data_IF_679772711828
#
_entry.id   IF_679772711828
#
_cell.length_a   1.000
_cell.length_b   1.000
_cell.length_c   1.000
_cell.angle_alpha   90.00
_cell.angle_beta   90.00
_cell.angle_gamma   90.00
#
_symmetry.space_group_name_H-M   'P 1'
#
loop_
_entity.id
_entity.type
_entity.pdbx_description
1 polymer ?
#
# COMPACT_ATOMS: atom_id res chain seq x y z
N UNK A 1 -12.11 7.55 -2.34
CA UNK A 1 -10.97 6.91 -3.36
C UNK A 1 -11.30 6.56 -4.67
N UNK A 2 -10.71 5.99 -5.83
CA UNK A 2 -11.39 6.13 -6.98
C UNK A 2 -10.55 4.92 -7.89
N UNK A 3 -10.17 4.16 -6.50
CA UNK A 3 -9.97 2.50 -6.83
C UNK A 3 -11.33 1.37 -7.27
N UNK A 4 -10.76 0.69 -8.19
CA UNK A 4 -12.04 -0.22 -9.22
C UNK A 4 -12.14 -1.19 -7.58
N UNK A 5 -13.48 -1.48 -7.75
CA UNK A 5 -14.01 -3.02 -6.86
C UNK A 5 -15.16 -3.94 -7.69
N UNK A 6 -15.41 -5.36 -7.63
CA UNK A 6 -16.42 -5.41 -8.20
C UNK A 6 -17.46 -5.97 -7.26
N UNK A 7 -18.66 -6.10 -7.99
CA UNK A 7 -19.62 -6.95 -6.95
C UNK A 7 -19.74 -8.34 -6.39
N UNK A 8 -19.23 -8.45 -4.87
CA UNK A 8 -19.21 -10.17 -4.95
C UNK A 8 -18.97 -10.03 -3.18
N UNK A 9 -18.03 -11.12 -2.45
CA UNK A 9 -18.59 -11.10 -1.12
C UNK A 9 -17.65 -10.05 -0.40
N UNK A 10 -16.76 -9.32 -1.03
CA UNK A 10 -16.39 -8.43 -0.16
C UNK A 10 -16.78 -6.36 -0.62
N UNK A 11 -17.56 -6.76 -1.69
CA UNK A 11 -18.42 -5.47 -2.03
C UNK A 11 -19.59 -5.53 -2.81
N UNK A 12 -20.58 -4.94 -2.33
CA UNK A 12 -21.89 -5.42 -2.44
C UNK A 12 -22.46 -4.11 -4.38
N UNK A 13 -21.35 -3.21 -4.88
CA UNK A 13 -21.41 -3.21 -6.07
C UNK A 13 -20.36 -3.27 -7.02
N UNK A 14 -20.79 -3.07 -8.20
CA UNK A 14 -19.67 -2.83 -9.38
C UNK A 14 -18.94 -1.46 -9.08
N UNK A 15 -17.64 -0.80 -9.24
CA UNK A 15 -17.20 0.16 -9.46
C UNK A 15 -15.94 0.79 -9.83
N UNK A 16 -16.04 0.87 -11.57
CA UNK A 16 -14.87 1.03 -12.27
C UNK A 16 -13.39 2.12 -11.66
N UNK A 17 -12.69 1.83 -11.88
CA UNK A 17 -11.58 2.72 -11.48
C UNK A 17 -11.32 4.00 -12.38
N UNK A 18 -10.91 5.08 -11.20
CA UNK A 18 -10.99 6.44 -11.80
C UNK A 18 -12.57 6.99 -11.15
N UNK A 19 -13.55 6.65 -11.14
CA UNK A 19 -14.48 6.62 -10.89
C UNK A 19 -14.45 7.01 -9.25
N UNK A 20 -15.51 7.78 -8.67
CA UNK A 20 -15.79 8.37 -6.78
C UNK A 20 -16.75 6.99 -6.16
N UNK A 21 -16.22 6.40 -4.98
CA UNK A 21 -17.52 5.44 -4.59
C UNK A 21 -18.41 6.69 -4.22
N UNK A 22 -19.58 6.02 -4.37
CA UNK A 22 -20.83 6.46 -4.17
C UNK A 22 -21.81 7.10 -3.16
N UNK A 23 -20.80 6.03 -2.15
CA UNK A 23 -20.86 6.14 -0.83
C UNK A 23 -20.00 7.45 -0.36
N UNK A 24 -19.27 8.15 -1.13
CA UNK A 24 -18.12 9.07 -0.35
C UNK A 24 -19.19 10.39 -0.51
N UNK A 25 -18.87 11.18 0.91
CA UNK A 25 -19.26 12.44 1.06
C UNK A 25 -17.78 13.50 1.16
N UNK A 26 -17.66 14.55 0.91
CA UNK A 26 -16.57 15.07 0.78
C UNK A 26 -15.15 14.37 1.21
N UNK A 27 -14.81 14.15 2.45
CA UNK A 27 -13.84 13.44 2.37
C UNK A 27 -13.65 11.80 3.28
N UNK A 28 -14.96 11.77 3.35
CA UNK A 28 -15.56 10.83 4.83
C UNK A 28 -15.90 9.68 3.96
N UNK A 29 -16.52 8.53 4.78
CA UNK A 29 -17.94 7.39 4.42
C UNK A 29 -18.67 7.48 4.99
N UNK A 30 -19.90 7.86 3.97
CA UNK A 30 -21.41 8.20 4.64
C UNK A 30 -21.91 6.68 5.66
N UNK A 31 -21.42 5.72 4.42
CA UNK A 31 -21.45 4.35 5.59
C UNK A 31 -20.85 3.67 6.24
N UNK A 32 -19.54 4.57 6.98
CA UNK A 32 -18.43 4.05 7.84
C UNK A 32 -18.85 2.97 8.83
N UNK A 33 -19.90 3.58 9.62
CA UNK A 33 -20.25 2.29 10.87
C UNK A 33 -20.61 1.23 10.45
N UNK A 34 -21.68 0.49 9.12
CA UNK A 34 -22.63 0.23 8.33
C UNK A 34 -21.93 -1.00 7.44
N UNK A 35 -20.68 -0.63 7.13
CA UNK A 35 -19.62 -1.36 5.78
C UNK A 35 -19.66 -2.85 5.87
N UNK A 36 -19.68 -3.69 6.97
CA UNK A 36 -20.33 -4.93 6.75
C UNK A 36 -21.54 -5.19 6.31
N UNK A 37 -22.58 -4.59 7.38
CA UNK A 37 -23.68 -4.69 7.13
C UNK A 37 -24.32 -4.40 5.62
N UNK A 38 -23.85 -3.16 4.79
CA UNK A 38 -24.12 -3.19 4.03
C UNK A 38 -23.23 -3.85 2.57
N UNK A 39 -22.67 -4.77 3.08
CA UNK A 39 -21.93 -5.53 2.15
C UNK A 39 -20.51 -5.07 1.48
N UNK A 40 -20.08 -4.35 2.60
CA UNK A 40 -18.33 -3.61 1.97
C UNK A 40 -16.97 -4.02 2.98
N UNK A 41 -17.04 -5.21 3.05
CA UNK A 41 -16.02 -6.15 4.55
C UNK A 41 -14.49 -5.60 3.47
N UNK A 42 -14.78 -5.45 2.23
CA UNK A 42 -13.26 -4.96 1.60
C UNK A 42 -12.82 -3.81 1.55
N UNK A 43 -13.65 -3.37 2.28
CA UNK A 43 -13.09 -1.54 2.40
C UNK A 43 -12.36 -1.85 3.82
N UNK A 44 -12.92 -2.87 4.74
CA UNK A 44 -12.73 -2.44 6.39
C UNK A 44 -11.21 -3.63 6.30
N UNK A 45 -11.21 -4.51 5.27
CA UNK A 45 -10.03 -5.29 5.15
C UNK A 45 -8.86 -4.31 4.25
N UNK A 46 -9.38 -3.30 3.39
CA UNK A 46 -8.12 -2.99 2.73
C UNK A 46 -7.09 -1.86 3.69
N UNK A 47 -6.02 -1.80 3.10
CA UNK A 47 -5.11 -0.54 3.95
C UNK A 47 -4.31 -0.34 2.34
N UNK A 48 -4.02 0.95 2.27
CA UNK A 48 -3.03 1.28 1.60
C UNK A 48 -1.30 1.92 2.17
N UNK A 49 -1.65 1.26 3.57
CA UNK A 49 -0.32 1.43 4.19
C UNK A 49 0.23 2.90 4.04
N UNK A 50 -0.81 3.94 4.22
CA UNK A 50 -0.21 5.41 4.45
C UNK A 50 -0.30 6.09 2.50
N UNK A 51 -0.15 5.06 1.60
CA UNK A 51 0.02 5.44 0.47
C UNK A 51 -1.05 6.74 -0.33
N UNK A 52 -2.10 7.13 0.28
CA UNK A 52 -2.69 7.57 0.19
C UNK A 52 -2.28 9.23 0.77
N UNK A 53 -1.99 9.17 1.76
CA UNK A 53 -1.41 10.56 2.54
C UNK A 53 -0.52 11.37 1.48
N UNK A 54 0.42 10.14 1.32
CA UNK A 54 1.55 10.49 0.97
C UNK A 54 1.73 10.71 -0.82
N UNK A 55 0.72 10.36 -1.40
CA UNK A 55 0.30 10.97 -2.45
C UNK A 55 -0.11 12.23 -2.45
N UNK A 56 -1.28 12.62 -2.28
CA UNK A 56 -1.59 13.99 -1.72
C UNK A 56 -0.66 14.92 -0.58
N UNK A 57 0.66 14.33 -0.59
CA UNK A 57 1.90 15.37 0.19
C UNK A 57 2.30 15.72 -1.36
N UNK A 58 2.88 14.77 -1.87
CA UNK A 58 3.62 15.23 -3.29
C UNK A 58 3.04 16.02 -4.09
N UNK A 59 1.41 16.53 -4.00
CA UNK A 59 0.54 16.75 -4.92
C UNK A 59 0.44 18.59 -3.85
N UNK A 60 1.18 18.69 -2.71
CA UNK A 60 1.09 19.63 -2.08
C UNK A 60 -0.35 20.39 -1.05
N UNK A 61 -0.97 18.99 -0.96
CA UNK A 61 -2.22 18.94 -0.24
C UNK A 61 -3.26 18.98 -1.80
N UNK A 62 -2.83 19.06 -3.11
CA UNK A 62 -4.09 19.80 -3.91
C UNK A 62 -4.42 18.04 -4.14
N UNK A 63 -6.01 18.07 -3.99
CA UNK A 63 -7.26 16.98 -4.31
C UNK A 63 -7.89 17.21 -5.74
N UNK A 64 -7.58 15.97 -6.12
CA UNK A 64 -8.40 15.40 -7.55
C UNK A 64 -9.89 16.15 -7.14
N UNK A 65 -10.73 16.07 -5.91
CA UNK A 65 -12.00 16.71 -5.61
C UNK A 65 -12.17 18.20 -5.95
N UNK A 66 -10.89 19.06 -5.61
CA UNK A 66 -10.95 20.33 -6.14
C UNK A 66 -10.21 20.61 -7.69
N UNK A 67 -9.77 20.13 -8.08
CA UNK A 67 -9.39 19.76 -9.50
C UNK A 67 -9.16 18.65 -9.91
N UNK A 68 -10.18 18.20 -11.01
CA UNK A 68 -10.54 16.68 -11.63
C UNK A 68 -9.49 16.45 -12.62
N UNK A 69 -9.13 17.72 -13.38
CA UNK A 69 -7.65 17.13 -14.29
C UNK A 69 -6.25 16.33 -13.46
N UNK A 70 -6.45 16.29 -12.41
CA UNK A 70 -5.06 15.68 -11.30
C UNK A 70 -5.42 14.78 -11.12
N UNK A 71 -6.89 14.04 -11.46
CA UNK A 71 -7.17 12.96 -11.16
C UNK A 71 -6.12 11.76 -11.50
N UNK A 72 -5.97 11.32 -12.94
CA UNK A 72 -5.16 10.26 -14.01
C UNK A 72 -3.94 10.49 -13.17
N UNK A 73 -3.29 11.69 -12.79
CA UNK A 73 -1.78 11.50 -12.63
C UNK A 73 -1.70 11.15 -10.42
N UNK A 74 -2.60 12.16 -9.88
CA UNK A 74 -2.65 11.23 -8.75
C UNK A 74 -3.21 9.65 -8.56
N UNK A 75 -3.68 9.01 -9.25
CA UNK A 75 -4.24 7.93 -9.61
C UNK A 75 -2.83 6.72 -9.59
N UNK A 76 -2.08 7.58 -10.74
CA UNK A 76 -0.44 6.65 -11.06
C UNK A 76 0.03 7.17 -10.30
N UNK A 77 0.54 8.30 -9.50
CA UNK A 77 1.37 8.48 -8.20
C UNK A 77 0.74 7.12 -7.16
N UNK A 78 -0.73 7.11 -6.87
CA UNK A 78 -0.49 6.15 -5.81
C UNK A 78 -0.41 4.91 -5.62
N UNK A 79 -0.73 4.40 -7.06
CA UNK A 79 -0.19 3.05 -7.34
C UNK A 79 1.38 2.74 -7.42
N UNK A 80 1.82 3.48 -7.82
CA UNK A 80 3.51 3.41 -7.37
C UNK A 80 3.83 3.50 -5.86
N UNK A 81 3.43 4.19 -5.39
CA UNK A 81 3.17 4.30 -4.09
C UNK A 81 2.94 3.35 -3.31
N UNK A 82 1.82 2.88 -3.94
CA UNK A 82 0.78 1.52 -2.47
C UNK A 82 1.71 0.26 -2.85
N UNK A 83 2.94 0.01 -3.90
CA UNK A 83 3.14 -0.71 -4.36
C UNK A 83 4.88 -0.65 -3.37
N UNK A 84 5.28 0.53 -2.82
CA UNK A 84 6.44 0.70 -2.36
C UNK A 84 5.76 0.85 -0.94
N UNK A 85 4.77 1.31 -0.19
CA UNK A 85 4.52 1.43 0.96
C UNK A 85 3.96 -0.21 1.32
N UNK A 86 3.26 -1.23 0.64
CA UNK A 86 3.20 -2.46 0.61
C UNK A 86 4.86 -3.44 1.08
N UNK A 87 6.01 -2.78 0.55
CA UNK A 87 7.70 -3.43 0.48
C UNK A 87 7.53 -2.70 2.16
N UNK A 88 7.82 -1.71 2.21
CA UNK A 88 7.93 -1.18 3.66
C UNK A 88 7.19 -1.42 4.50
N UNK A 89 5.78 -1.98 4.52
CA UNK A 89 5.53 -2.45 5.76
C UNK A 89 6.11 -4.28 6.13
N UNK A 90 6.60 -4.78 4.50
CA UNK A 90 6.78 -6.37 4.86
C UNK A 90 8.64 -6.17 5.40
N UNK A 91 9.17 -4.97 5.08
CA UNK A 91 10.20 -5.14 5.59
C UNK A 91 9.96 -4.13 7.35
N UNK A 92 9.54 -3.50 7.27
CA UNK A 92 8.99 -2.56 8.64
C UNK A 92 8.51 -4.24 9.74
N UNK A 93 7.87 -5.20 8.89
CA UNK A 93 7.45 -6.73 10.08
C UNK A 93 8.67 -7.18 10.32
N UNK A 94 9.64 -7.44 9.48
CA UNK A 94 10.93 -7.89 9.75
C UNK A 94 11.50 -7.57 11.25
N UNK A 95 11.04 -5.99 11.20
CA UNK A 95 12.33 -5.81 12.43
C UNK A 95 12.10 -6.81 13.84
N UNK A 96 10.83 -8.20 13.55
CA UNK A 96 10.82 -8.42 14.74
C UNK A 96 11.90 -9.78 14.89
N UNK A 97 12.39 -9.99 13.72
CA UNK A 97 13.26 -11.41 13.74
C UNK A 97 14.71 -10.92 14.50
N UNK A 98 15.29 -11.37 15.31
CA UNK A 98 16.71 -11.55 15.54
C UNK A 98 17.92 -11.56 14.33
N UNK A 99 17.56 -10.73 13.59
CA UNK A 99 18.33 -10.60 11.78
C UNK A 99 20.68 -10.34 12.60
N UNK A 100 21.14 -10.96 12.01
CA UNK A 100 22.24 -10.42 12.23
C UNK A 100 22.38 -9.24 11.76
N UNK A 101 23.39 -8.11 11.88
CA UNK A 101 23.67 -6.56 12.22
C UNK A 101 24.11 -6.56 10.85
N UNK A 102 24.82 -7.03 9.69
CA UNK A 102 24.68 -7.01 8.79
C UNK A 102 23.18 -6.90 7.40
N UNK A 103 22.69 -8.58 8.10
CA UNK A 103 21.41 -8.69 7.74
C UNK A 103 20.63 -7.03 8.15
N UNK A 104 20.47 -7.30 9.45
CA UNK A 104 19.93 -5.83 9.52
C UNK A 104 19.87 -4.60 9.11
N UNK A 105 21.23 -3.70 8.75
CA UNK A 105 21.94 -2.55 7.92
C UNK A 105 21.16 -3.22 6.77
N UNK A 106 21.41 -4.59 6.14
CA UNK A 106 20.31 -4.53 4.84
C UNK A 106 19.50 -3.93 4.62
N UNK A 107 18.30 -4.08 5.75
CA UNK A 107 16.92 -3.82 5.85
C UNK A 107 16.84 -2.65 5.66
N UNK A 108 17.35 -1.94 6.73
CA UNK A 108 17.61 -0.65 6.60
C UNK A 108 17.86 0.24 5.52
N UNK A 109 18.89 0.01 5.03
CA UNK A 109 19.27 0.44 3.62
C UNK A 109 18.42 0.45 2.32
N UNK A 110 17.82 -0.73 2.56
CA UNK A 110 16.67 -0.96 1.62
C UNK A 110 15.61 -0.29 1.69
N UNK A 111 14.77 0.39 3.11
CA UNK A 111 13.88 0.92 3.44
C UNK A 111 14.35 2.72 3.03
N UNK A 112 15.28 3.06 3.30
CA UNK A 112 15.95 4.10 3.12
C UNK A 112 15.87 4.06 1.33
N UNK A 113 16.02 2.96 0.52
CA UNK A 113 16.15 3.22 -1.21
C UNK A 113 14.70 3.45 -1.25
N UNK A 114 13.76 2.52 -0.57
CA UNK A 114 12.30 2.74 -1.24
C UNK A 114 11.66 4.34 -0.90
N UNK A 115 12.49 4.92 0.45
CA UNK A 115 12.18 6.20 0.83
C UNK A 115 12.76 7.71 0.52
N UNK A 116 13.40 7.51 -0.06
CA UNK A 116 14.45 8.70 -0.11
C UNK A 116 14.18 9.75 0.59
N UNK A 117 14.86 10.65 1.21
CA UNK A 117 14.29 12.16 1.95
C UNK A 117 13.75 13.00 1.36
N UNK A 118 13.67 13.29 0.08
CA UNK A 118 13.16 13.65 -1.54
C UNK A 118 12.47 13.38 -2.27
N UNK A 119 11.15 12.63 -1.99
CA UNK A 119 10.48 12.11 -3.39
C UNK A 119 9.66 13.00 -4.01
N UNK A 120 9.65 12.79 -5.29
CA UNK A 120 8.20 12.81 -6.22
C UNK A 120 7.83 12.38 -7.28
N UNK A 121 6.48 12.45 -7.76
CA UNK A 121 5.94 11.76 -8.20
C UNK A 121 6.48 10.48 -9.61
N UNK A 122 7.63 11.35 -10.32
CA UNK A 122 8.44 10.62 -11.06
C UNK A 122 9.58 9.46 -10.49
N UNK A 123 10.00 10.03 -9.06
CA UNK A 123 10.95 9.06 -8.66
C UNK A 123 10.22 8.07 -7.89
N UNK A 124 8.86 8.11 -7.56
CA UNK A 124 8.33 6.91 -7.45
C UNK A 124 7.39 6.26 -8.33
N UNK A 125 7.84 6.68 -9.21
CA UNK A 125 7.52 5.60 -10.39
C UNK A 125 8.57 4.94 -10.92
N UNK A 126 9.80 5.49 -10.90
CA UNK A 126 11.02 5.11 -11.01
C UNK A 126 11.64 3.73 -10.24
N UNK A 127 10.93 4.08 -8.61
CA UNK A 127 11.76 3.00 -7.71
C UNK A 127 10.66 2.05 -7.57
N UNK A 128 9.17 2.28 -8.60
CA UNK A 128 8.60 1.16 -8.65
C UNK A 128 8.56 0.40 -9.41
N UNK A 129 8.76 1.05 -10.69
CA UNK A 129 8.97 0.46 -11.93
C UNK A 129 10.64 -0.41 -12.26
N UNK A 130 11.37 0.05 -11.30
CA UNK A 130 12.75 -0.24 -11.49
C UNK A 130 12.95 -1.98 -10.56
N UNK A 131 14.15 -2.27 -10.37
CA UNK A 131 14.46 -3.19 -9.75
C UNK A 131 14.74 -3.45 -8.40
N UNK A 132 14.47 -2.31 -7.85
CA UNK A 132 14.59 -2.22 -5.98
C UNK A 132 13.02 -3.17 -5.33
N UNK A 133 11.84 -2.98 -6.07
CA UNK A 133 10.60 -4.06 -5.76
C UNK A 133 11.41 -6.21 -5.90
N UNK A 134 11.86 -6.29 -6.82
CA UNK A 134 12.59 -7.73 -6.85
C UNK A 134 13.80 -7.75 -6.04
N UNK A 135 14.75 -6.77 -5.60
CA UNK A 135 16.10 -7.01 -4.75
C UNK A 135 15.24 -6.80 -3.34
N UNK A 136 14.19 -6.25 -3.00
CA UNK A 136 13.43 -5.94 -1.95
C UNK A 136 12.80 -7.27 -1.80
N UNK A 137 12.04 -8.05 -2.58
CA UNK A 137 11.51 -9.21 -2.42
C UNK A 137 12.45 -10.76 -2.16
N UNK A 138 13.69 -9.77 -3.08
CA UNK A 138 14.56 -11.56 -2.66
C UNK A 138 15.46 -11.21 -1.25
N UNK A 139 15.29 -10.40 -0.71
CA UNK A 139 16.24 -9.99 0.89
C UNK A 139 14.76 -11.18 1.48
N UNK A 140 13.42 -10.29 1.47
CA UNK A 140 12.66 -11.31 2.09
C UNK A 140 12.49 -12.14 1.98
N UNK A 141 13.09 -12.91 0.95
CA UNK A 141 12.74 -14.45 1.14
C UNK A 141 14.10 -14.89 1.61
N UNK A 142 14.94 -14.15 1.77
CA UNK A 142 16.79 -14.45 2.35
C UNK A 142 16.22 -14.73 4.11
N UNK A 143 15.40 -13.86 4.33
CA UNK A 143 14.94 -14.35 6.04
C UNK A 143 14.45 -15.00 6.16
N UNK A 144 13.66 -16.40 5.50
CA UNK A 144 13.20 -17.41 6.14
C UNK A 144 13.68 -18.46 6.90
N UNK A 145 14.97 -18.18 6.87
CA UNK A 145 16.27 -18.96 7.77
C UNK A 145 15.90 -17.92 9.17
N UNK A 146 15.84 -17.20 8.96
CA UNK A 146 15.44 -16.38 10.52
C UNK A 146 14.12 -16.71 11.17
N UNK A 147 13.25 -16.98 10.56
CA UNK A 147 12.35 -17.14 10.89
C UNK A 147 11.68 -18.57 11.83
N UNK A 148 10.99 -18.45 13.52
CA UNK A 148 10.71 -19.26 13.92
C UNK A 148 10.07 -20.60 13.27
N UNK A 149 10.48 -21.99 13.70
CA UNK A 149 10.00 -22.65 13.09
C UNK A 149 8.59 -22.56 13.30
N UNK A 150 7.73 -22.61 12.71
CA UNK A 150 6.23 -22.90 12.85
C UNK A 150 6.49 -24.20 13.54
N UNK A 151 5.22 -24.51 14.62
CA UNK A 151 5.44 -25.48 15.00
C UNK A 151 4.84 -26.57 14.44
N UNK A 152 5.18 -27.73 14.45
CA UNK A 152 5.12 -28.54 13.73
C UNK A 152 3.39 -29.12 13.68
N UNK A 153 2.69 -28.65 12.75
CA UNK A 153 0.75 -28.71 13.00
C UNK A 153 1.14 -30.67 12.37
N UNK A 154 0.94 -31.39 13.45
CA UNK A 154 0.78 -32.43 13.52
C UNK A 154 -0.50 -32.91 12.94
N UNK A 155 -0.69 -33.44 11.73
CA UNK A 155 -2.20 -33.68 11.25
C UNK A 155 -2.13 -35.20 11.82
N UNK A 156 -3.33 -34.82 12.67
CA UNK A 156 -4.06 -35.91 12.79
C UNK A 156 -5.24 -36.54 11.84
#
# INVERSE_FOLDING_TARGET
MALAFDAGDAFAIDKPAGTPCPNLDCHSCKIHSDLKDKGFSGCIAYSCAGAGQHTIALYDGQSWQNNPDLLPAQMDTFRHLNRLHALLELLTAASILALPKDVEQTRLNLIEQLFPGHLTPQMAQALADGPLPSRVNDYLRSLAKFAPNAPDCERT
#
